data_IF_944943014568
#
_entry.id   IF_944943014568
#
_cell.length_a   1.000
_cell.length_b   1.000
_cell.length_c   1.000
_cell.angle_alpha   90.00
_cell.angle_beta   90.00
_cell.angle_gamma   90.00
#
_symmetry.space_group_name_H-M   'P 1'
#
loop_
_entity.id
_entity.type
_entity.pdbx_description
1 polymer ?
#
# COMPACT_ATOMS: atom_id res chain seq x y z
N UNK A 1 11.95 -1.06 -1.77
CA UNK A 1 10.95 -1.22 -0.58
C UNK A 1 11.00 -2.52 -0.39
N UNK A 2 10.28 -2.82 1.35
CA UNK A 2 10.31 -3.84 2.11
C UNK A 2 9.11 -4.00 2.43
N UNK A 3 8.71 -4.82 1.75
CA UNK A 3 6.85 -5.15 1.85
C UNK A 3 6.79 -5.80 3.68
N UNK A 4 5.87 -5.22 4.15
CA UNK A 4 5.43 -5.67 5.51
C UNK A 4 3.98 -5.62 5.09
N UNK A 5 4.31 -6.81 4.64
CA UNK A 5 2.93 -8.07 3.89
C UNK A 5 2.33 -9.14 5.81
N UNK A 6 0.86 -8.82 5.51
CA UNK A 6 0.40 -10.30 6.05
C UNK A 6 -1.00 -10.71 5.37
N UNK A 7 -1.58 -12.20 5.63
CA UNK A 7 -2.42 -12.53 4.99
C UNK A 7 -3.70 -12.01 5.06
N UNK A 8 -4.36 -11.95 3.88
CA UNK A 8 -6.06 -11.11 3.94
C UNK A 8 -6.54 -12.04 5.36
N UNK A 9 -6.43 -13.22 5.68
CA UNK A 9 -6.94 -13.86 6.30
C UNK A 9 -7.06 -13.56 8.00
N UNK A 10 -5.85 -12.96 8.38
CA UNK A 10 -5.59 -11.67 9.53
C UNK A 10 -6.18 -10.60 10.08
N UNK A 11 -7.15 -10.21 8.31
CA UNK A 11 -8.29 -9.12 8.69
C UNK A 11 -9.53 -9.57 9.93
N UNK A 12 -9.54 -8.32 10.46
CA UNK A 12 -10.14 -7.89 11.82
C UNK A 12 -9.75 -8.82 13.31
N UNK A 13 -8.92 -9.45 12.73
CA UNK A 13 -8.76 -10.84 13.91
C UNK A 13 -6.68 -9.74 14.07
N UNK A 14 -5.61 -10.15 13.89
CA UNK A 14 -4.26 -10.03 14.70
C UNK A 14 -3.24 -8.99 13.51
N UNK A 15 -4.09 -9.02 12.14
CA UNK A 15 -3.35 -8.39 11.25
C UNK A 15 -2.49 -6.96 11.84
N UNK A 16 -3.15 -6.29 12.63
CA UNK A 16 -1.98 -4.56 13.34
C UNK A 16 -0.97 -5.71 14.06
N UNK A 17 -1.15 -6.54 14.77
CA UNK A 17 -0.27 -6.60 15.37
C UNK A 17 0.91 -7.74 14.54
N UNK A 18 0.31 -8.53 13.74
CA UNK A 18 1.26 -9.23 13.00
C UNK A 18 2.37 -8.38 11.87
N UNK A 19 1.48 -7.03 11.71
CA UNK A 19 2.02 -5.77 10.52
C UNK A 19 3.25 -5.13 11.53
N UNK A 20 3.30 -5.67 12.80
CA UNK A 20 4.17 -4.66 13.47
C UNK A 20 5.19 -5.30 13.81
N UNK A 21 5.26 -6.54 13.51
CA UNK A 21 6.11 -7.97 13.58
C UNK A 21 6.93 -7.88 12.41
N UNK A 22 6.32 -8.03 10.91
CA UNK A 22 6.69 -7.05 9.66
C UNK A 22 7.71 -6.10 9.53
N UNK A 23 7.36 -5.22 10.39
CA UNK A 23 8.06 -3.95 10.60
C UNK A 23 9.37 -4.00 11.75
N UNK A 24 8.97 -5.35 12.79
CA UNK A 24 10.44 -4.75 13.56
C UNK A 24 11.25 -5.82 12.56
N UNK A 25 11.03 -6.92 11.75
CA UNK A 25 11.69 -8.00 11.15
C UNK A 25 12.66 -7.22 10.27
N UNK A 26 11.62 -6.63 9.63
CA UNK A 26 12.35 -5.23 8.70
C UNK A 26 13.12 -4.78 9.26
N UNK A 27 13.60 -3.99 10.24
CA UNK A 27 14.06 -3.23 10.84
C UNK A 27 15.45 -4.00 11.65
N UNK A 28 15.17 -4.60 12.07
CA UNK A 28 16.01 -5.62 12.86
C UNK A 28 17.20 -6.22 11.76
N UNK A 29 16.41 -6.76 10.50
CA UNK A 29 17.28 -7.21 9.65
C UNK A 29 18.45 -6.23 8.95
N UNK A 30 17.84 -4.86 8.45
CA UNK A 30 18.69 -3.68 8.56
C UNK A 30 19.46 -3.35 9.57
N UNK A 31 19.52 -3.54 10.84
CA UNK A 31 20.99 -3.39 11.73
C UNK A 31 21.95 -3.96 11.67
N UNK A 32 21.03 -5.39 11.79
CA UNK A 32 22.13 -6.75 11.68
C UNK A 32 23.22 -6.74 10.39
N UNK A 33 22.16 -6.19 9.12
CA UNK A 33 23.29 -5.92 7.67
C UNK A 33 23.54 -4.65 7.84
N UNK A 34 24.05 -4.16 8.59
CA UNK A 34 24.39 -2.53 8.72
C UNK A 34 25.54 -2.03 7.36
N UNK A 35 25.99 -2.64 7.81
CA UNK A 35 27.19 -2.83 6.25
C UNK A 35 26.52 -2.63 4.73
N UNK A 36 25.99 -3.45 4.93
CA UNK A 36 25.54 -3.55 3.30
C UNK A 36 23.37 -2.58 3.08
N UNK A 37 22.96 -2.45 4.39
CA UNK A 37 21.29 -2.40 4.66
C UNK A 37 21.61 -0.84 5.03
N UNK A 38 20.42 0.33 4.70
CA UNK A 38 20.29 1.51 5.71
C UNK A 38 18.91 1.61 5.28
N UNK A 39 17.82 1.59 6.85
CA UNK A 39 16.32 2.18 6.44
C UNK A 39 16.75 3.65 6.22
N UNK A 40 15.59 3.70 5.41
CA UNK A 40 15.78 5.61 5.19
C UNK A 40 14.09 5.82 5.04
N UNK A 41 14.01 7.30 5.17
CA UNK A 41 12.39 7.02 5.12
C UNK A 41 12.06 9.13 4.51
N UNK A 42 12.93 9.51 3.68
CA UNK A 42 13.41 10.29 2.80
C UNK A 42 13.81 9.87 2.05
N UNK A 43 14.12 10.68 0.51
CA UNK A 43 14.31 10.97 -0.84
C UNK A 43 15.89 11.06 -0.67
N UNK A 44 16.36 12.16 0.29
CA UNK A 44 17.36 12.74 0.77
C UNK A 44 18.35 11.08 1.33
N UNK A 45 17.57 10.14 2.39
CA UNK A 45 18.54 9.48 2.75
C UNK A 45 18.52 8.16 1.57
N UNK A 46 17.56 8.21 0.79
CA UNK A 46 17.87 7.25 -0.28
C UNK A 46 19.39 7.44 -1.51
N UNK A 47 19.09 8.92 -1.76
CA UNK A 47 20.78 9.32 -2.30
C UNK A 47 21.76 8.85 -1.71
N UNK A 48 21.69 9.55 0.06
CA UNK A 48 22.85 9.49 1.02
C UNK A 48 23.27 7.80 1.33
N UNK A 49 22.19 7.01 1.53
CA UNK A 49 22.89 5.52 0.94
C UNK A 49 22.97 4.92 -0.30
N UNK A 50 22.95 5.85 -1.36
CA UNK A 50 23.29 5.30 -2.91
C UNK A 50 25.04 5.79 -2.32
N UNK A 51 25.16 7.18 -2.29
CA UNK A 51 26.65 7.68 -1.72
C UNK A 51 27.99 6.80 -1.50
N UNK A 52 27.13 6.22 -0.21
CA UNK A 52 27.63 5.42 0.79
C UNK A 52 27.76 3.66 0.29
N UNK A 53 27.46 3.47 -0.84
CA UNK A 53 27.54 2.11 -1.01
C UNK A 53 26.36 1.04 -0.61
N UNK A 54 25.55 1.61 -0.23
CA UNK A 54 24.25 0.92 0.93
C UNK A 54 23.42 0.97 -0.07
N UNK A 55 22.36 -0.28 -0.22
CA UNK A 55 21.18 -0.34 -0.33
C UNK A 55 20.02 0.35 1.15
N UNK A 56 18.99 1.62 0.40
CA UNK A 56 17.99 1.76 0.77
C UNK A 56 17.31 1.32 1.07
N UNK A 57 16.91 0.84 2.08
CA UNK A 57 15.97 0.09 2.87
C UNK A 57 14.81 1.00 3.47
N UNK A 58 13.01 0.90 2.46
CA UNK A 58 12.42 1.80 2.87
C UNK A 58 11.27 0.77 2.93
N UNK A 59 9.98 1.12 4.19
CA UNK A 59 8.82 0.12 4.52
C UNK A 59 8.15 0.50 3.61
N UNK A 60 7.10 -0.54 3.51
CA UNK A 60 5.94 -0.21 3.14
C UNK A 60 5.02 -1.49 3.25
N UNK A 61 3.80 -0.72 3.75
CA UNK A 61 2.82 -1.69 4.33
C UNK A 61 1.75 -2.27 2.68
N UNK A 62 1.86 -3.48 2.83
CA UNK A 62 0.96 -4.26 1.70
C UNK A 62 -0.30 -4.62 2.09
N UNK A 63 -1.42 -3.98 1.89
CA UNK A 63 -2.45 -4.00 2.47
C UNK A 63 -3.23 -3.09 2.80
N UNK A 64 -4.61 -2.56 3.19
CA UNK A 64 -5.30 -1.57 4.06
C UNK A 64 -6.05 -2.20 5.22
N UNK A 65 -6.20 -3.64 4.94
CA UNK A 65 -6.74 -4.15 6.34
C UNK A 65 -5.62 -4.25 7.11
N UNK A 66 -4.31 -4.01 6.69
CA UNK A 66 -3.56 -3.74 8.06
C UNK A 66 -3.64 -2.68 8.88
N UNK A 67 -3.90 -1.80 8.79
CA UNK A 67 -4.23 -0.22 9.64
C UNK A 67 -5.49 -0.30 10.41
N UNK A 68 -6.18 -1.66 10.20
CA UNK A 68 -7.26 -2.10 10.99
C UNK A 68 -8.29 -1.07 11.10
N UNK A 69 -8.82 -0.57 9.87
CA UNK A 69 -9.84 0.26 10.10
C UNK A 69 -9.40 1.51 11.06
N UNK A 70 -8.04 2.25 10.57
CA UNK A 70 -7.96 3.20 11.81
C UNK A 70 -6.96 4.12 11.40
N UNK A 71 -7.31 5.44 11.48
CA UNK A 71 -6.20 6.47 11.20
C UNK A 71 -5.20 6.76 12.13
N UNK A 72 -5.70 6.04 13.45
CA UNK A 72 -4.26 6.05 14.57
C UNK A 72 -3.85 5.18 14.16
N UNK A 73 -3.50 3.89 13.83
CA UNK A 73 -2.68 2.80 13.63
C UNK A 73 -2.23 3.79 12.14
N UNK A 74 -2.06 4.06 10.97
CA UNK A 74 -2.15 4.67 10.12
C UNK A 74 -0.66 5.63 9.98
N UNK A 75 -1.21 6.64 11.50
CA UNK A 75 0.00 7.53 11.99
C UNK A 75 0.63 6.76 12.26
N UNK A 76 0.54 5.77 13.05
CA UNK A 76 1.56 5.05 14.35
C UNK A 76 2.74 4.44 13.18
N UNK A 77 1.99 3.65 11.97
CA UNK A 77 2.86 2.95 11.00
C UNK A 77 4.23 4.00 10.26
N UNK A 78 3.69 5.56 9.92
CA UNK A 78 4.25 6.53 9.69
C UNK A 78 5.60 6.95 10.53
N UNK A 79 4.77 7.18 11.71
CA UNK A 79 6.02 7.35 13.07
C UNK A 79 6.98 5.96 12.71
N UNK A 80 6.59 4.76 12.45
CA UNK A 80 7.31 3.83 12.78
C UNK A 80 8.71 3.62 11.38
N UNK A 81 8.46 4.65 10.40
CA UNK A 81 8.92 4.85 9.89
C UNK A 81 8.69 3.88 7.79
N UNK A 82 7.53 4.10 7.77
CA UNK A 82 6.10 3.05 6.60
C UNK A 82 6.34 4.52 5.96
N UNK A 83 6.48 4.13 4.63
CA UNK A 83 6.23 5.08 3.86
C UNK A 83 5.48 5.02 2.50
N UNK A 84 5.07 3.60 2.57
CA UNK A 84 4.23 3.07 1.38
C UNK A 84 2.85 2.73 2.22
N UNK A 85 1.45 2.74 1.91
CA UNK A 85 0.70 2.07 2.19
C UNK A 85 -0.13 1.21 0.82
N UNK A 86 -0.29 0.36 0.48
CA UNK A 86 -0.72 -0.52 -0.29
C UNK A 86 -2.72 -0.75 0.12
N UNK A 87 -3.45 -0.12 -0.96
CA UNK A 87 -4.65 0.56 -0.18
C UNK A 87 -5.87 -0.94 -0.01
N UNK A 88 -4.85 -2.04 -0.91
CA UNK A 88 -6.02 -3.17 -0.56
C UNK A 88 -4.72 -4.44 -0.72
N UNK A 89 -5.22 -5.57 -0.74
CA UNK A 89 -4.64 -7.16 -1.23
C UNK A 89 -5.20 -7.14 -2.26
N UNK A 90 -5.11 -8.83 -1.93
CA UNK A 90 -6.48 -9.76 -2.67
C UNK A 90 -7.90 -9.77 -2.28
N UNK A 91 -8.15 -9.13 -1.10
CA UNK A 91 -9.19 -8.60 0.10
C UNK A 91 -9.88 -7.03 -0.39
N UNK A 92 -10.56 -6.72 0.14
CA UNK A 92 -10.92 -5.79 0.18
C UNK A 92 -10.92 -5.29 1.27
N UNK A 93 -10.93 -3.82 1.83
CA UNK A 93 -11.53 -3.56 3.15
C UNK A 93 -12.78 -2.91 3.29
N UNK A 94 -13.15 -2.48 4.34
CA UNK A 94 -14.31 -1.90 5.09
C UNK A 94 -14.32 -0.20 3.94
N UNK A 95 -13.16 0.21 3.29
CA UNK A 95 -13.25 1.31 2.87
C UNK A 95 -12.66 1.26 1.27
N UNK A 96 -11.87 0.15 0.45
CA UNK A 96 -11.83 0.38 -0.60
C UNK A 96 -11.49 -1.19 -1.35
N UNK A 97 -11.80 -0.79 -2.27
CA UNK A 97 -11.88 -2.21 -3.25
C UNK A 97 -10.62 -2.86 -4.11
N UNK A 98 -10.53 -4.32 -3.72
CA UNK A 98 -9.42 -5.22 -4.17
C UNK A 98 -10.08 -4.76 -6.21
N UNK A 99 -8.73 -6.04 -6.58
CA UNK A 99 -9.24 -6.28 -8.10
C UNK A 99 -9.77 -7.51 -8.45
N UNK A 100 -9.75 -8.00 -7.36
CA UNK A 100 -10.43 -9.45 -6.81
C UNK A 100 -11.58 -9.16 -7.33
N UNK A 101 -12.51 -7.80 -7.14
CA UNK A 101 -13.98 -7.94 -7.58
C UNK A 101 -14.43 -7.88 -8.53
N UNK A 102 -13.14 -7.96 -9.68
CA UNK A 102 -13.38 -7.48 -11.34
C UNK A 102 -12.97 -9.36 -11.78
N UNK A 103 -12.58 -10.08 -10.88
CA UNK A 103 -12.55 -11.47 -11.40
C UNK A 103 -13.49 -12.64 -11.44
N UNK A 104 -14.73 -11.92 -10.57
CA UNK A 104 -15.97 -12.98 -10.26
C UNK A 104 -15.82 -13.86 -9.42
N UNK A 105 -14.90 -13.84 -8.31
CA UNK A 105 -14.56 -14.18 -7.07
C UNK A 105 -15.20 -13.62 -5.74
N UNK A 106 -15.84 -14.24 -5.37
CA UNK A 106 -16.47 -13.05 -4.16
C UNK A 106 -16.00 -13.47 -2.47
N UNK A 107 -14.69 -14.64 -2.81
CA UNK A 107 -13.98 -15.18 -1.81
C UNK A 107 -13.29 -13.34 -0.97
N UNK A 108 -13.12 -12.85 0.00
CA UNK A 108 -12.71 -12.04 0.47
C UNK A 108 -12.74 -10.64 0.21
N UNK A 109 -14.44 -10.33 -0.51
CA UNK A 109 -15.09 -9.28 -0.66
C UNK A 109 -15.65 -8.71 0.57
N UNK A 110 -15.77 -6.97 0.70
CA UNK A 110 -16.45 -6.72 1.32
C UNK A 110 -17.89 -6.69 0.92
N UNK A 111 -18.97 -6.67 1.29
CA UNK A 111 -20.16 -6.10 0.35
C UNK A 111 -20.02 -5.06 0.29
N UNK A 112 -20.40 -4.20 -0.83
CA UNK A 112 -20.54 -2.13 -0.79
C UNK A 112 -21.75 -2.59 -1.99
N UNK A 113 -22.65 -1.69 -1.62
CA UNK A 113 -23.28 -1.03 -2.96
C UNK A 113 -22.73 -0.23 -3.65
N UNK A 114 -21.54 0.17 -3.28
CA UNK A 114 -20.81 1.57 -4.12
C UNK A 114 -19.27 0.91 -4.10
N UNK A 115 -19.06 0.80 -5.38
CA UNK A 115 -17.21 0.15 -5.99
C UNK A 115 -16.79 1.33 -5.68
N UNK A 116 -15.58 1.30 -5.47
CA UNK A 116 -14.28 1.78 -5.49
C UNK A 116 -14.05 2.41 -3.70
N UNK A 117 -13.87 3.74 -3.55
CA UNK A 117 -13.60 4.36 -1.94
C UNK A 117 -15.10 4.55 -1.71
N UNK A 118 -14.95 4.22 0.24
CA UNK A 118 -15.57 5.10 0.50
C UNK A 118 -15.34 6.15 0.79
N UNK A 119 -16.53 7.35 1.83
CA UNK A 119 -16.24 7.90 2.31
C UNK A 119 -15.24 8.26 3.55
N UNK A 120 -14.93 7.11 4.21
CA UNK A 120 -14.20 7.23 5.06
C UNK A 120 -13.04 6.63 4.54
N UNK A 121 -12.61 5.93 3.06
CA UNK A 121 -11.43 6.01 2.66
C UNK A 121 -10.88 6.68 1.71
N UNK A 122 -12.15 8.00 1.49
CA UNK A 122 -11.46 9.27 1.19
C UNK A 122 -10.24 9.84 2.23
N UNK A 123 -10.68 9.89 3.27
CA UNK A 123 -10.77 10.44 5.20
C UNK A 123 -8.80 9.89 5.20
N UNK A 124 -9.12 8.18 4.52
CA UNK A 124 -7.55 7.80 4.46
C UNK A 124 -6.70 8.17 3.35
N UNK A 125 -6.90 8.55 1.94
CA UNK A 125 -6.17 9.32 1.53
C UNK A 125 -6.02 10.76 1.71
N UNK A 126 -6.65 10.98 2.07
CA UNK A 126 -6.49 12.76 2.49
C UNK A 126 -5.24 12.70 3.86
N UNK A 127 -5.58 11.65 4.49
CA UNK A 127 -4.60 11.83 5.73
C UNK A 127 -3.10 11.25 5.13
N UNK A 128 -2.97 10.00 4.40
CA UNK A 128 -1.95 9.84 3.68
C UNK A 128 -1.72 11.01 2.64
N UNK A 129 -2.03 11.60 2.04
CA UNK A 129 -1.66 13.06 1.46
C UNK A 129 -0.96 13.88 2.41
N UNK A 130 -1.62 13.96 3.44
CA UNK A 130 -1.34 14.84 4.95
C UNK A 130 0.57 14.71 5.41
N UNK A 131 0.21 13.01 5.57
CA UNK A 131 1.45 12.57 6.10
C UNK A 131 2.72 12.61 5.02
N UNK A 132 2.39 12.87 3.66
CA UNK A 132 3.36 12.66 2.81
C UNK A 132 4.10 11.07 2.58
N UNK A 133 2.84 10.13 2.89
CA UNK A 133 2.76 8.43 2.52
C UNK A 133 2.51 8.02 1.28
N UNK A 134 3.03 7.71 0.74
CA UNK A 134 2.67 7.42 -0.91
C UNK A 134 1.66 6.54 -1.36
N UNK A 135 0.74 6.58 -1.91
CA UNK A 135 -0.61 6.17 -2.14
C UNK A 135 0.23 4.72 -3.10
N UNK A 136 -0.20 3.25 -3.01
CA UNK A 136 -0.16 2.72 -3.98
C UNK A 136 -0.89 1.77 -4.29
N UNK A 137 -1.78 2.06 -5.50
CA UNK A 137 -2.41 1.46 -6.58
C UNK A 137 -2.88 0.03 -6.85
N UNK A 138 -1.48 -1.32 -6.36
CA UNK A 138 -1.15 -2.45 -6.70
C UNK A 138 -2.25 -2.56 -5.97
N UNK A 139 -2.96 -4.37 -6.61
CA UNK A 139 -4.27 -4.62 -5.95
C UNK A 139 -5.49 -3.99 -6.18
N UNK A 140 -5.68 -2.82 -6.39
CA UNK A 140 -7.12 -1.81 -6.11
C UNK A 140 -7.59 -2.43 -7.55
N UNK A 141 -9.13 -1.96 -7.06
CA UNK A 141 -10.00 -1.99 -8.30
C UNK A 141 -9.57 -1.24 -9.21
N UNK A 142 -10.11 -1.40 -10.60
CA UNK A 142 -10.54 -0.14 -11.62
C UNK A 142 -11.10 1.27 -11.13
N UNK A 143 -11.87 0.70 -10.34
CA UNK A 143 -12.85 1.85 -9.76
C UNK A 143 -11.97 2.88 -8.16
N UNK A 144 -11.47 1.41 -7.41
CA UNK A 144 -10.10 2.31 -6.65
C UNK A 144 -9.36 2.96 -7.54
N UNK A 145 -8.64 2.99 -8.57
CA UNK A 145 -7.88 3.90 -9.16
C UNK A 145 -8.55 4.71 -9.79
N UNK A 146 -9.27 4.84 -10.20
CA UNK A 146 -10.16 6.22 -10.56
C UNK A 146 -10.67 7.00 -9.11
N UNK A 147 -10.83 7.29 -8.68
CA UNK A 147 -11.69 7.77 -7.06
C UNK A 147 -10.24 8.21 -6.50
N UNK A 148 -9.24 7.34 -6.52
CA UNK A 148 -7.68 7.57 -5.66
C UNK A 148 -6.80 8.93 -6.56
N UNK A 149 -6.97 8.35 -8.55
CA UNK A 149 -6.41 9.70 -8.90
C UNK A 149 -7.19 10.56 -9.28
N UNK A 150 -8.44 10.54 -8.89
CA UNK A 150 -9.30 11.76 -8.82
C UNK A 150 -9.12 12.31 -7.63
N UNK A 151 -9.00 11.84 -6.60
CA UNK A 151 -8.90 12.62 -5.26
C UNK A 151 -7.83 12.94 -4.58
N UNK A 152 -6.27 12.65 -5.30
CA UNK A 152 -5.09 12.39 -4.40
C UNK A 152 -4.72 14.06 -4.77
N UNK A 153 -3.87 14.42 -4.06
CA UNK A 153 -3.38 15.85 -4.13
C UNK A 153 -1.70 15.44 -4.03
N UNK A 154 -1.12 14.32 -4.71
CA UNK A 154 0.08 13.78 -4.85
C UNK A 154 0.16 12.89 -5.59
N UNK A 155 1.11 13.12 -6.86
CA UNK A 155 1.31 11.36 -7.27
C UNK A 155 1.40 9.91 -6.49
N UNK A 156 0.87 8.73 -7.65
CA UNK A 156 0.23 8.01 -6.35
C UNK A 156 1.58 6.64 -7.14
N UNK A 157 1.38 5.48 -7.09
CA UNK A 157 2.12 4.50 -7.45
C UNK A 157 1.54 3.75 -7.82
N UNK A 158 2.01 2.29 -8.63
CA UNK A 158 1.87 1.25 -8.62
C UNK A 158 2.92 0.39 -8.39
N UNK A 159 3.25 -0.16 -7.00
CA UNK A 159 4.54 -0.39 -6.38
C UNK A 159 5.00 -1.82 -7.36
N UNK A 160 3.96 -2.39 -7.75
CA UNK A 160 4.01 -4.08 -8.73
C UNK A 160 3.11 -4.27 -9.26
N UNK A 161 2.42 -3.67 -10.21
CA UNK A 161 1.56 -4.07 -11.47
C UNK A 161 1.82 -4.01 -13.14
N UNK A 162 1.83 -4.70 -14.01
CA UNK A 162 2.00 -4.57 -15.40
C UNK A 162 0.95 -3.85 -16.12
N UNK A 163 0.96 -3.88 -17.22
CA UNK A 163 0.68 -2.99 -18.17
C UNK A 163 -0.84 -4.21 -18.93
N UNK A 164 -1.84 -3.85 -19.02
CA UNK A 164 -3.12 -5.14 -18.87
C UNK A 164 -3.31 -5.37 -20.45
N UNK A 165 -2.71 -4.48 -21.55
CA UNK A 165 -3.14 -4.92 -22.83
C UNK A 165 -2.19 -5.88 -23.06
N UNK A 166 -1.16 -5.91 -22.10
CA UNK A 166 0.34 -6.88 -22.59
C UNK A 166 -0.10 -8.69 -22.14
N UNK A 167 -1.20 -8.50 -20.90
CA UNK A 167 -1.27 -9.69 -20.29
C UNK A 167 -2.96 -9.22 -19.31
N UNK A 168 -3.74 -9.67 -19.86
CA UNK A 168 -5.41 -9.26 -19.28
C UNK A 168 -5.68 -10.02 -18.01
N UNK A 169 -5.14 -9.68 -16.72
CA UNK A 169 -5.68 -9.97 -15.51
C UNK A 169 -5.99 -8.67 -15.08
N UNK A 170 -6.72 -9.16 -13.82
CA UNK A 170 -7.09 -7.79 -13.31
C UNK A 170 -6.33 -7.39 -12.28
N UNK A 171 -5.01 -7.65 -12.28
CA UNK A 171 -4.16 -7.10 -11.67
C UNK A 171 -3.23 -6.07 -12.03
N UNK A 172 -3.65 -5.99 -13.47
CA UNK A 172 -2.61 -5.21 -14.32
C UNK A 172 -3.15 -4.13 -14.92
N UNK A 173 -2.79 -2.78 -14.85
CA UNK A 173 -3.08 -1.59 -15.51
C UNK A 173 -3.97 -1.66 -16.22
N UNK A 174 -5.64 -1.20 -16.73
CA UNK A 174 -5.28 -1.13 -18.17
C UNK A 174 -5.15 0.21 -18.37
N UNK A 175 -4.96 0.42 -19.56
CA UNK A 175 -4.56 2.17 -20.53
C UNK A 175 -5.44 3.24 -20.15
N UNK A 176 -6.47 3.06 -20.10
CA UNK A 176 -7.08 4.39 -19.36
C UNK A 176 -6.88 4.89 -18.08
N UNK A 177 -6.69 3.76 -17.48
CA UNK A 177 -5.64 4.31 -16.02
C UNK A 177 -4.36 5.41 -16.11
N UNK A 178 -3.03 4.13 -17.02
CA UNK A 178 -2.45 4.81 -17.24
C UNK A 178 -2.02 6.05 -18.20
N UNK A 179 -3.06 6.84 -18.96
CA UNK A 179 -3.44 7.73 -19.58
C UNK A 179 -3.21 8.87 -18.53
N UNK A 180 -3.59 8.54 -17.00
CA UNK A 180 -3.80 9.24 -16.17
C UNK A 180 -2.79 9.66 -15.36
N UNK A 181 -1.69 9.15 -15.26
CA UNK A 181 -0.67 9.23 -14.73
C UNK A 181 0.32 9.96 -14.59
#
# INVERSE_FOLDING_TARGET
FWAAYVPCEAQDLDAVRLTLEQIDIIKRMTIQYSNYLTLVNTSQGIEDAFKNGKIASILGVEGGHLIGNSLGVLRMYYDLGVRMLTLTHTCSTPWADTAMRESGKEQFLFPSKKQGITAYGKGVIKEMNRLGMLIDLSHVSKATMHDVLAGSCAPVVFSHSSARALCNTTRNVPDEVLKKL
#
